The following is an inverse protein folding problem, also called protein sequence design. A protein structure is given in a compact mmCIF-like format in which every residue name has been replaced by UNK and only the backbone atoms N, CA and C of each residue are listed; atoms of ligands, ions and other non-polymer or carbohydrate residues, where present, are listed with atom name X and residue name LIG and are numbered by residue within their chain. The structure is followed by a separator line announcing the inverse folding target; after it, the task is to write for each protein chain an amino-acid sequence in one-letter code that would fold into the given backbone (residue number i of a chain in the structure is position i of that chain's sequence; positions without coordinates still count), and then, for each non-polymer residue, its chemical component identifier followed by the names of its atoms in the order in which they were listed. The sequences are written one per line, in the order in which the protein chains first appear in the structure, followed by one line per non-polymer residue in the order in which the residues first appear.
data_IF_411417051028
#
_entry.id   IF_411417051028
#
_cell.length_a   1.000
_cell.length_b   1.000
_cell.length_c   1.000
_cell.angle_alpha   90.00
_cell.angle_beta   90.00
_cell.angle_gamma   90.00
#
_symmetry.space_group_name_H-M   'P 1'
#
loop_
_entity.id
_entity.type
_entity.pdbx_description
1 polymer ?
#
# COMPACT_ATOMS: atom_id res chain seq x y z
N UNK A 1 -15.11 -4.99 -27.70
CA UNK A 1 -13.65 -3.82 -27.10
C UNK A 1 -13.57 -3.08 -26.16
N UNK A 2 -14.64 -2.85 -25.78
CA UNK A 2 -14.26 -1.85 -24.35
C UNK A 2 -14.27 -3.49 -23.13
N UNK A 3 -15.12 -4.54 -22.97
CA UNK A 3 -14.25 -5.32 -22.31
C UNK A 3 -13.21 -6.10 -21.92
N UNK A 4 -11.96 -5.98 -23.36
CA UNK A 4 -11.05 -6.14 -23.65
C UNK A 4 -10.02 -5.14 -22.81
N UNK A 5 -10.16 -4.18 -22.71
CA UNK A 5 -9.21 -2.83 -22.68
C UNK A 5 -9.71 -2.96 -20.86
N UNK A 6 -11.13 -3.06 -20.55
CA UNK A 6 -10.99 -2.91 -19.03
C UNK A 6 -10.40 -4.64 -18.30
N UNK A 7 -10.11 -5.53 -18.73
CA UNK A 7 -9.38 -7.25 -18.47
C UNK A 7 -7.79 -6.18 -18.10
N UNK A 8 -7.46 -5.87 -19.47
CA UNK A 8 -6.13 -5.33 -19.34
C UNK A 8 -5.82 -4.03 -18.12
N UNK A 9 -6.51 -3.44 -18.01
CA UNK A 9 -6.80 -2.36 -17.49
C UNK A 9 -6.52 -2.64 -15.79
N UNK A 10 -7.72 -3.79 -15.72
CA UNK A 10 -7.67 -4.31 -14.34
C UNK A 10 -6.43 -5.09 -13.48
N UNK A 11 -5.56 -5.93 -15.15
CA UNK A 11 -4.55 -6.28 -14.71
C UNK A 11 -3.13 -5.87 -14.34
N UNK A 12 -3.36 -4.79 -14.95
CA UNK A 12 -2.15 -3.66 -14.60
C UNK A 12 -2.53 -2.84 -13.54
N UNK A 13 -3.36 -2.75 -12.66
CA UNK A 13 -4.28 -2.16 -11.63
C UNK A 13 -3.66 -2.94 -10.31
N UNK A 14 -3.98 -4.10 -10.76
CA UNK A 14 -3.38 -5.62 -9.94
C UNK A 14 -2.19 -5.33 -9.47
N UNK A 15 -1.50 -5.39 -10.85
CA UNK A 15 0.21 -5.27 -10.87
C UNK A 15 0.86 -4.06 -9.73
N UNK A 16 0.43 -3.06 -10.24
CA UNK A 16 0.66 -1.79 -9.27
C UNK A 16 0.24 -2.11 -8.23
N UNK A 17 -1.00 -2.39 -7.99
CA UNK A 17 -1.47 -2.25 -6.17
C UNK A 17 -0.11 -3.40 -5.50
N UNK A 18 0.02 -4.96 -6.38
CA UNK A 18 0.98 -5.33 -5.16
C UNK A 18 2.18 -5.17 -5.33
N UNK A 19 2.85 -4.02 -6.43
CA UNK A 19 4.21 -3.06 -6.16
C UNK A 19 4.13 -2.71 -5.00
N UNK A 20 3.63 -1.83 -4.90
CA UNK A 20 2.87 -1.22 -3.85
C UNK A 20 2.93 -2.01 -2.33
N UNK A 21 2.36 -2.76 -2.11
CA UNK A 21 2.22 -3.48 -1.02
C UNK A 21 3.86 -4.28 -0.52
N UNK A 22 3.75 -4.32 -1.93
CA UNK A 22 5.46 -5.00 -1.43
C UNK A 22 6.26 -4.09 -1.23
N UNK A 23 6.45 -3.28 -1.48
CA UNK A 23 7.13 -2.14 -1.35
C UNK A 23 6.67 -1.69 0.10
N UNK A 24 5.40 -1.05 0.16
CA UNK A 24 5.57 -0.73 1.72
C UNK A 24 5.82 -1.65 3.20
N UNK A 25 5.66 -3.12 2.42
CA UNK A 25 5.89 -3.70 4.05
C UNK A 25 7.27 -4.81 3.85
N UNK A 26 8.17 -4.64 2.67
CA UNK A 26 9.70 -5.23 2.53
C UNK A 26 10.70 -4.15 2.40
N UNK A 27 10.15 -2.75 2.46
CA UNK A 27 11.36 -1.73 2.60
C UNK A 27 11.87 -1.57 3.83
N UNK A 28 10.99 -1.17 4.87
CA UNK A 28 11.31 -1.42 6.39
C UNK A 28 12.63 -2.25 6.57
N UNK A 29 12.29 -3.95 6.47
CA UNK A 29 13.49 -4.59 6.37
C UNK A 29 14.85 -4.58 5.41
N UNK A 30 14.75 -3.74 4.19
CA UNK A 30 15.86 -3.25 3.29
C UNK A 30 16.47 -2.86 3.35
N UNK A 31 18.02 -2.68 3.58
CA UNK A 31 19.35 -1.53 4.14
C UNK A 31 19.65 -0.84 3.06
N UNK A 32 18.89 -0.28 2.44
CA UNK A 32 19.40 0.40 1.66
C UNK A 32 18.29 1.83 2.30
N UNK A 33 19.91 2.82 2.38
CA UNK A 33 19.03 4.40 2.65
C UNK A 33 18.21 4.92 2.28
N UNK A 34 18.34 4.89 0.69
CA UNK A 34 17.84 5.49 -0.44
C UNK A 34 16.06 5.20 -0.30
N UNK A 35 15.88 3.58 -0.11
CA UNK A 35 14.41 3.31 -0.31
C UNK A 35 13.84 3.61 1.46
N UNK A 36 14.77 3.66 2.22
CA UNK A 36 13.71 3.92 3.26
C UNK A 36 13.73 5.30 3.95
N UNK A 37 14.53 6.20 3.56
CA UNK A 37 13.78 7.81 3.13
C UNK A 37 12.71 7.89 1.94
N UNK A 38 12.70 7.21 1.23
CA UNK A 38 11.50 6.75 -0.42
C UNK A 38 10.53 6.78 0.75
N UNK A 39 10.08 5.69 1.34
CA UNK A 39 9.20 4.89 2.24
C UNK A 39 9.11 6.10 3.09
N UNK A 40 9.78 6.66 4.28
CA UNK A 40 9.12 7.33 5.11
C UNK A 40 8.71 8.49 4.63
N UNK A 41 9.03 9.17 3.46
CA UNK A 41 8.18 10.30 2.91
C UNK A 41 7.31 9.95 2.34
N UNK A 42 7.02 8.71 1.51
CA UNK A 42 5.83 8.28 0.75
C UNK A 42 4.55 7.75 1.85
N UNK A 43 4.76 7.39 2.60
CA UNK A 43 3.84 6.77 3.62
C UNK A 43 2.85 7.66 4.26
N UNK A 44 2.97 8.66 4.87
CA UNK A 44 2.52 10.01 4.91
C UNK A 44 1.13 10.05 4.16
N UNK A 45 1.74 10.47 3.27
CA UNK A 45 1.20 10.65 1.78
C UNK A 45 -0.13 9.47 1.16
N UNK A 46 0.36 8.36 1.25
CA UNK A 46 -0.14 7.25 1.18
C UNK A 46 -1.72 6.84 2.36
N UNK A 47 -0.94 7.56 3.72
CA UNK A 47 -2.04 7.77 4.61
C UNK A 47 -3.08 8.97 4.52
N UNK A 48 -2.48 9.81 3.81
CA UNK A 48 -3.45 11.03 3.95
C UNK A 48 -4.56 10.53 2.80
N UNK A 49 -4.06 10.27 1.51
CA UNK A 49 -4.83 9.51 0.21
C UNK A 49 -6.02 8.72 0.47
N UNK A 50 -5.44 8.12 1.60
CA UNK A 50 -7.14 6.80 2.34
C UNK A 50 -7.79 7.69 2.78
N UNK A 51 -7.11 8.65 3.72
CA UNK A 51 -8.01 9.71 4.92
C UNK A 51 -9.05 10.27 3.56
N UNK A 52 -8.58 10.86 2.60
CA UNK A 52 -9.73 11.77 1.90
C UNK A 52 -10.20 10.44 1.03
N UNK A 53 -10.14 9.33 0.84
CA UNK A 53 -11.27 8.56 -0.17
C UNK A 53 -11.52 7.66 1.12
N UNK A 54 -12.37 7.94 1.87
CA UNK A 54 -13.15 7.22 3.03
C UNK A 54 -12.34 5.93 3.06
N UNK A 55 -11.22 5.60 3.68
CA UNK A 55 -10.70 4.61 4.41
C UNK A 55 -10.03 3.98 2.99
N UNK A 56 -10.01 4.17 1.46
CA UNK A 56 -9.79 3.08 0.48
C UNK A 56 -9.20 3.70 -0.80
N UNK A 57 -8.05 3.09 -0.97
CA UNK A 57 -6.96 2.85 -1.55
C UNK A 57 -7.71 3.82 -2.98
N UNK A 58 -7.34 4.52 -3.69
CA UNK A 58 -7.52 4.77 -5.22
C UNK A 58 -7.81 3.50 -6.48
N UNK A 59 -6.71 3.02 -6.03
CA UNK A 59 -6.28 1.54 -6.92
C UNK A 59 -7.63 0.78 -6.58
N UNK A 60 -7.57 0.56 -5.76
CA UNK A 60 -9.00 -0.44 -4.71
C UNK A 60 -10.46 0.17 -5.11
N UNK A 61 -10.69 1.30 -5.48
CA UNK A 61 -11.86 1.98 -5.63
C UNK A 61 -11.96 1.48 -7.19
N UNK A 62 -11.04 2.10 -8.10
CA UNK A 62 -10.59 1.78 -10.06
C UNK A 62 -10.94 0.25 -10.05
N UNK A 63 -10.07 -0.89 -9.34
CA UNK A 63 -10.60 -2.18 -9.26
C UNK A 63 -11.89 -2.37 -8.81
N UNK A 64 -12.71 -1.97 -8.61
CA UNK A 64 -13.97 -2.37 -7.98
C UNK A 64 -15.23 -2.19 -8.98
N UNK A 65 -14.48 -0.62 -9.56
CA UNK A 65 -15.80 -0.25 -10.69
C UNK A 65 -14.88 -1.02 -11.74
N UNK A 66 -14.65 -1.42 -12.24
CA UNK A 66 -14.23 -2.06 -13.54
C UNK A 66 -14.52 -3.55 -13.08
N UNK A 67 -14.58 -4.37 -11.99
CA UNK A 67 -15.14 -5.24 -11.42
C UNK A 67 -16.62 -5.30 -11.62
N UNK A 68 -17.45 -4.52 -11.41
CA UNK A 68 -18.70 -4.07 -11.08
C UNK A 68 -18.97 -3.97 -12.86
N UNK A 69 -18.18 -2.95 -13.54
CA UNK A 69 -18.60 -2.85 -15.34
C UNK A 69 -18.30 -4.44 -16.10
N UNK A 70 -17.20 -5.26 -15.73
CA UNK A 70 -17.26 -6.42 -15.95
C UNK A 70 -18.42 -7.44 -15.61
N UNK A 71 -18.83 -7.88 -14.54
CA UNK A 71 -19.39 -8.69 -13.94
C UNK A 71 -21.24 -8.24 -13.87
N UNK A 72 -21.13 -6.98 -14.57
CA UNK A 72 -22.65 -6.18 -14.08
C UNK A 72 -23.56 -6.79 -12.57
N UNK A 73 -22.78 -7.06 -11.93
CA UNK A 73 -23.16 -7.58 -10.31
C UNK A 73 -22.91 -6.56 -9.37
N UNK A 74 -23.51 -5.79 -8.43
CA UNK A 74 -23.36 -5.48 -7.65
C UNK A 74 -22.40 -6.40 -6.42
N UNK A 75 -22.32 -7.42 -6.79
CA UNK A 75 -21.86 -8.46 -5.54
C UNK A 75 -20.00 -8.33 -6.00
N UNK A 76 -19.49 -7.77 -6.61
CA UNK A 76 -18.65 -7.30 -7.41
C UNK A 76 -17.37 -6.62 -6.26
N UNK A 77 -18.32 -5.59 -5.64
CA UNK A 77 -18.29 -3.88 -4.65
C UNK A 77 -17.35 -4.89 -3.85
N UNK A 78 -17.50 -5.86 -3.06
CA UNK A 78 -17.12 -6.67 -1.70
C UNK A 78 -16.34 -7.19 -2.26
N UNK A 79 -15.73 -7.49 -3.72
CA UNK A 79 -14.27 -8.08 -3.94
C UNK A 79 -13.14 -7.30 -4.23
N UNK A 80 -12.31 -7.12 -3.02
CA UNK A 80 -10.96 -6.60 -3.27
C UNK A 80 -9.42 -7.24 -2.93
N UNK A 81 -8.67 -7.46 -3.78
CA UNK A 81 -7.21 -7.72 -3.75
C UNK A 81 -6.77 -7.52 -2.48
N UNK A 82 -6.38 -6.55 -1.56
CA UNK A 82 -5.80 -6.18 -0.34
C UNK A 82 -6.85 -7.26 0.24
N UNK A 83 -7.79 -7.27 0.34
CA UNK A 83 -9.18 -8.10 1.14
C UNK A 83 -8.77 -9.51 0.78
N UNK A 84 -8.73 -10.23 0.13
CA UNK A 84 -8.33 -11.08 -0.23
C UNK A 84 -6.90 -11.68 0.00
N UNK A 85 -5.92 -11.25 0.25
CA UNK A 85 -4.97 -11.29 0.97
C UNK A 85 -4.57 -10.94 2.44
N UNK A 86 -5.31 -10.39 3.05
CA UNK A 86 -5.42 -10.35 4.39
C UNK A 86 -6.44 -11.59 4.96
N UNK A 87 -8.16 -11.82 3.95
CA UNK A 87 -8.62 -13.10 4.45
C UNK A 87 -8.47 -13.82 5.03
N UNK A 88 -7.46 -14.85 4.47
CA UNK A 88 -6.70 -15.61 5.61
C UNK A 88 -6.08 -15.53 7.25
N UNK A 89 -5.23 -14.47 6.96
CA UNK A 89 -4.93 -14.24 8.90
C UNK A 89 -6.08 -13.44 9.66
N UNK A 90 -6.80 -12.74 9.14
CA UNK A 90 -8.05 -12.32 9.88
C UNK A 90 -9.30 -12.28 9.04
N UNK A 91 -10.50 -12.42 9.54
CA UNK A 91 -12.31 -12.47 8.71
C UNK A 91 -12.41 -11.04 8.59
N UNK A 92 -12.18 -9.95 7.48
CA UNK A 92 -12.99 -8.99 7.95
C UNK A 92 -13.88 -8.90 7.17
N UNK A 93 -14.72 -9.99 6.88
CA UNK A 93 -15.64 -9.78 5.82
C UNK A 93 -17.36 -9.53 6.84
N UNK A 94 -17.15 -9.09 7.59
CA UNK A 94 -18.34 -8.48 8.44
C UNK A 94 -17.89 -7.03 9.12
N UNK A 95 -16.63 -6.79 9.52
CA UNK A 95 -16.29 -5.66 10.07
C UNK A 95 -15.31 -4.58 9.09
N UNK A 96 -15.82 -3.43 8.55
CA UNK A 96 -15.08 -2.69 7.37
C UNK A 96 -14.00 -1.72 8.30
N UNK A 97 -15.10 -1.60 9.89
CA UNK A 97 -13.49 -0.37 10.69
C UNK A 97 -13.02 -1.40 11.05
N UNK A 98 -12.51 -2.60 11.12
CA UNK A 98 -11.49 -2.97 12.11
C UNK A 98 -10.63 -3.69 10.38
N UNK A 99 -10.84 -3.56 9.49
CA UNK A 99 -10.16 -4.32 8.41
C UNK A 99 -8.94 -2.69 8.22
N UNK A 100 -9.91 -1.32 8.43
CA UNK A 100 -9.20 -0.20 8.20
C UNK A 100 -8.18 0.40 9.30
N UNK A 101 -8.42 -0.21 10.60
CA UNK A 101 -7.94 0.15 11.88
C UNK A 101 -6.24 -1.15 11.50
N UNK A 102 -6.94 -2.20 11.34
CA UNK A 102 -5.71 -2.83 11.16
C UNK A 102 -4.28 -2.66 9.59
N UNK A 103 -4.74 -1.99 8.64
CA UNK A 103 -4.43 -1.60 7.68
C UNK A 103 -3.30 -0.36 8.06
N UNK A 104 -4.15 0.95 8.67
CA UNK A 104 -3.36 2.02 9.19
C UNK A 104 -2.48 1.87 10.32
N UNK A 105 -3.03 0.88 11.07
CA UNK A 105 -1.74 0.33 12.24
C UNK A 105 -0.61 -0.31 11.88
N UNK A 106 -0.88 -1.16 11.30
CA UNK A 106 0.57 -2.27 10.49
C UNK A 106 0.97 -1.08 9.29
N UNK A 107 0.47 -0.25 8.58
CA UNK A 107 1.02 0.77 8.14
C UNK A 107 1.91 2.02 8.49
N UNK A 108 1.66 2.37 9.79
CA UNK A 108 1.97 2.72 10.69
C UNK A 108 3.28 2.47 11.42
N UNK A 109 3.24 1.18 11.87
CA UNK A 109 4.07 0.03 12.58
C UNK A 109 5.57 -0.17 11.87
N UNK A 110 5.18 -0.38 10.26
CA UNK A 110 6.18 -0.33 9.07
C UNK A 110 6.68 1.11 9.00
N UNK A 111 6.32 2.20 9.18
CA UNK A 111 6.90 3.42 8.86
C UNK A 111 7.67 4.07 9.96
N UNK A 112 7.17 3.85 11.23
CA UNK A 112 7.83 3.91 12.51
C UNK A 112 8.96 2.85 12.31
N UNK A 113 9.30 1.47 12.10
CA UNK A 113 10.26 0.90 11.88
C UNK A 113 11.43 2.06 10.88
N UNK A 114 10.94 2.20 9.68
CA UNK A 114 11.47 3.04 8.56
C UNK A 114 12.13 4.07 9.25
N UNK A 115 11.81 5.27 9.91
CA UNK A 115 11.87 6.36 10.51
C UNK A 115 12.94 6.00 11.77
N UNK A 116 12.90 4.72 12.00
CA UNK A 116 13.52 4.86 13.37
C UNK A 116 15.25 4.01 13.18
N UNK A 117 14.81 3.19 11.53
CA UNK A 117 16.21 2.83 11.53
C UNK A 117 16.92 4.09 10.73
N UNK A 118 16.70 5.05 9.78
CA UNK A 118 17.32 5.94 9.38
C UNK A 118 17.66 6.97 10.43
N UNK A 119 17.16 7.55 11.74
CA UNK A 119 17.27 8.16 12.81
C UNK A 119 18.64 7.63 13.42
N UNK A 120 18.98 6.17 13.51
CA UNK A 120 19.47 5.04 14.02
C UNK A 120 20.88 5.60 13.26
N UNK A 121 20.69 4.85 11.96
CA UNK A 121 21.58 4.92 10.72
C UNK A 121 22.56 6.42 10.90
N UNK A 122 21.67 7.53 11.19
CA UNK A 122 22.10 9.52 11.27
C UNK A 122 22.94 8.89 12.38
N UNK A 123 22.32 8.69 13.41
CA UNK A 123 22.86 9.04 14.64
C UNK A 123 24.63 7.89 14.84
N UNK A 124 24.47 7.04 13.66
CA UNK A 124 25.85 6.20 13.91
C UNK A 124 26.84 7.19 13.13
N UNK A 125 26.45 7.87 12.49
CA UNK A 125 27.54 8.49 11.48
C UNK A 125 27.63 7.58 9.77
N UNK A 126 26.58 6.65 10.13
CA UNK A 126 26.24 6.29 7.94
C UNK A 126 25.95 7.22 7.60
N UNK A 127 24.93 7.85 8.11
CA UNK A 127 24.58 9.35 7.19
C UNK A 127 24.96 10.69 7.50
N UNK A 128 26.03 11.21 7.07
CA UNK A 128 26.79 12.54 6.96
C UNK A 128 25.98 13.47 6.49
N UNK A 129 25.57 12.80 4.94
CA UNK A 129 25.63 14.05 3.76
C UNK A 129 24.27 13.61 3.08
N UNK A 130 23.75 14.41 2.47
CA UNK A 130 22.39 13.79 1.49
C UNK A 130 23.11 12.69 0.07
N UNK A 131 24.33 13.43 -0.04
CA UNK A 131 24.79 12.36 -0.92
C UNK A 131 24.60 10.65 -0.25
N UNK A 132 24.63 10.90 0.89
CA UNK A 132 24.13 9.13 1.71
C UNK A 132 23.39 8.58 1.72
N UNK A 133 22.40 9.21 1.74
CA UNK A 133 20.87 8.99 1.52
C UNK A 133 20.35 8.69 0.40
N UNK A 134 21.00 9.07 -0.85
CA UNK A 134 20.80 8.72 -2.25
C UNK A 134 21.64 7.41 -2.65
N UNK A 135 22.44 7.12 -2.07
CA UNK A 135 23.39 6.02 -2.28
C UNK A 135 22.06 4.53 -1.81
N UNK A 136 22.10 3.84 -3.00
CA UNK A 136 21.04 2.77 -2.77
C UNK A 136 21.93 1.18 -2.18
#
# INVERSE_FOLDING_TARGET
MTNIIDKILLKIILIVHIIIVIFVVLTPFINSNYLLLLHSMIIPFIILHWLMNNNMCALTLMEKKIREKLSGSSNAKKECFTCKIIEPIYDFKNNYKERATFIYTSTIILWLISVSRLYYKYKTGEIKNIKDLMQI
#
